data_IF_611741394269
#
_entry.id   IF_611741394269
#
_cell.length_a   1.000
_cell.length_b   1.000
_cell.length_c   1.000
_cell.angle_alpha   90.00
_cell.angle_beta   90.00
_cell.angle_gamma   90.00
#
_symmetry.space_group_name_H-M   'P 1'
#
loop_
_entity.id
_entity.type
_entity.pdbx_description
1 polymer ?
#
# COMPACT_ATOMS: atom_id res chain seq x y z
N UNK A 1 -14.15 -12.45 -5.26
CA UNK A 1 -13.36 -13.38 -4.12
C UNK A 1 -11.61 -12.78 -4.88
N UNK A 2 -10.95 -12.56 -4.26
CA UNK A 2 -9.66 -12.09 -3.72
C UNK A 2 -8.88 -12.79 -3.65
N UNK A 3 -8.13 -13.58 -3.69
CA UNK A 3 -6.83 -14.54 -3.21
C UNK A 3 -5.45 -14.04 -3.93
N UNK A 4 -4.76 -13.90 -2.86
CA UNK A 4 -3.15 -13.55 -2.88
C UNK A 4 -2.21 -14.69 -2.78
N UNK A 5 -1.61 -15.22 -3.96
CA UNK A 5 -0.81 -15.95 -3.93
C UNK A 5 0.11 -15.49 -4.10
N UNK A 6 1.57 -16.19 -3.12
CA UNK A 6 2.87 -16.45 -3.38
C UNK A 6 3.53 -17.26 -4.46
N UNK A 7 4.21 -16.70 -4.97
CA UNK A 7 4.96 -17.37 -6.40
C UNK A 7 3.94 -17.73 -7.30
N UNK A 8 3.67 -17.03 -7.98
CA UNK A 8 2.14 -17.89 -8.62
C UNK A 8 3.00 -18.36 -10.35
N UNK A 9 3.58 -18.01 -10.62
CA UNK A 9 4.94 -18.46 -11.56
C UNK A 9 4.96 -20.12 -11.67
N UNK A 10 5.21 -20.40 -10.43
CA UNK A 10 6.01 -21.61 -9.92
C UNK A 10 4.34 -22.84 -9.41
N UNK A 11 3.26 -22.13 -9.78
CA UNK A 11 1.87 -22.83 -9.07
C UNK A 11 1.23 -23.04 -10.44
N UNK A 12 1.76 -22.52 -11.67
CA UNK A 12 0.68 -23.26 -13.02
C UNK A 12 0.05 -24.08 -12.66
N UNK A 13 0.08 -25.60 -12.00
CA UNK A 13 -0.61 -26.43 -11.88
C UNK A 13 -1.57 -26.29 -10.85
N UNK A 14 -2.18 -25.15 -10.09
CA UNK A 14 -2.88 -25.11 -9.23
C UNK A 14 -4.32 -25.10 -9.96
N UNK A 15 -5.36 -26.08 -9.91
CA UNK A 15 -6.35 -25.85 -9.63
C UNK A 15 -7.52 -24.95 -8.82
N UNK A 16 -7.35 -23.52 -9.33
CA UNK A 16 -7.84 -22.44 -8.73
C UNK A 16 -9.22 -22.78 -8.11
N UNK A 17 -10.42 -23.23 -8.97
CA UNK A 17 -11.49 -23.42 -8.55
C UNK A 17 -11.14 -24.27 -7.55
N UNK A 18 -10.88 -25.34 -7.40
CA UNK A 18 -10.41 -26.23 -6.32
C UNK A 18 -10.03 -25.21 -5.15
N UNK A 19 -9.16 -25.20 -5.17
CA UNK A 19 -8.42 -24.21 -4.27
C UNK A 19 -9.74 -23.05 -3.46
N UNK A 20 -10.70 -22.21 -4.10
CA UNK A 20 -11.81 -21.67 -4.16
C UNK A 20 -13.01 -21.91 -3.04
N UNK A 21 -12.93 -23.45 -3.70
CA UNK A 21 -13.90 -24.52 -3.14
C UNK A 21 -13.62 -24.96 -1.52
N UNK A 22 -12.43 -25.05 -1.78
CA UNK A 22 -11.52 -25.83 -0.45
C UNK A 22 -11.27 -24.87 0.74
N UNK A 23 -11.26 -23.30 -0.19
CA UNK A 23 -11.35 -21.92 0.91
C UNK A 23 -12.32 -21.22 1.43
N UNK A 24 -13.50 -21.74 0.47
CA UNK A 24 -14.47 -20.90 1.20
C UNK A 24 -16.08 -21.68 1.65
N UNK A 25 -15.48 -21.42 3.18
CA UNK A 25 -16.40 -22.13 4.29
C UNK A 25 -17.77 -21.49 4.54
N UNK A 26 -17.70 -20.42 3.89
CA UNK A 26 -18.85 -19.38 3.89
C UNK A 26 -20.17 -19.25 2.64
N UNK A 27 -19.76 -19.31 1.82
CA UNK A 27 -20.85 -18.94 0.89
C UNK A 27 -20.85 -19.89 -0.34
N UNK A 28 -21.92 -20.04 -0.63
CA UNK A 28 -22.21 -21.07 -1.50
C UNK A 28 -22.00 -20.42 -3.19
N UNK A 29 -20.97 -20.90 -3.75
CA UNK A 29 -20.38 -20.58 -5.09
C UNK A 29 -21.41 -21.07 -5.89
N UNK A 30 -22.28 -19.79 -6.81
CA UNK A 30 -22.70 -20.66 -8.11
C UNK A 30 -22.45 -20.54 -8.95
N UNK A 31 -21.72 -19.65 -9.05
CA UNK A 31 -20.76 -19.49 -10.67
C UNK A 31 -19.28 -18.68 -10.32
N UNK A 32 -18.54 -19.35 -11.19
CA UNK A 32 -16.95 -18.57 -11.24
C UNK A 32 -16.92 -17.99 -12.76
N UNK A 33 -16.82 -17.20 -12.80
CA UNK A 33 -16.36 -16.54 -14.34
C UNK A 33 -14.76 -16.71 -14.20
N UNK A 34 -14.37 -16.13 -15.89
CA UNK A 34 -13.14 -15.66 -16.04
C UNK A 34 -12.28 -15.65 -15.03
N UNK A 35 -11.03 -15.82 -14.63
CA UNK A 35 -9.75 -15.76 -13.47
C UNK A 35 -9.18 -14.82 -14.13
N UNK A 36 -8.89 -13.49 -13.32
CA UNK A 36 -7.87 -12.52 -13.98
C UNK A 36 -6.47 -12.97 -12.83
N UNK A 37 -5.63 -12.68 -13.22
CA UNK A 37 -4.44 -12.44 -12.43
C UNK A 37 -3.76 -11.26 -12.85
N UNK A 38 -3.08 -10.58 -11.23
CA UNK A 38 -2.18 -9.44 -11.58
C UNK A 38 -1.22 -9.68 -10.71
N UNK A 39 -0.12 -9.42 -11.14
CA UNK A 39 1.52 -8.79 -10.55
C UNK A 39 1.06 -8.07 -9.70
N UNK A 40 1.84 -8.76 -8.33
CA UNK A 40 1.83 -8.05 -7.13
C UNK A 40 3.39 -7.24 -6.87
N UNK A 41 3.54 -6.21 -7.40
CA UNK A 41 5.20 -5.52 -7.19
C UNK A 41 4.72 -4.49 -5.87
N UNK A 42 5.53 -4.06 -5.36
CA UNK A 42 5.82 -2.60 -5.03
C UNK A 42 6.55 -1.67 -6.06
N UNK A 43 6.03 -0.28 -6.00
CA UNK A 43 7.04 0.55 -6.73
C UNK A 43 6.45 1.93 -6.05
N UNK A 44 7.52 2.53 -6.53
CA UNK A 44 7.81 4.19 -5.50
C UNK A 44 8.23 4.71 -7.07
N UNK A 45 7.91 5.96 -7.52
CA UNK A 45 8.58 6.75 -8.53
C UNK A 45 10.28 7.48 -7.88
N UNK A 46 11.00 7.33 -8.42
CA UNK A 46 12.11 8.50 -8.37
C UNK A 46 12.08 9.75 -8.92
N UNK A 47 11.05 10.30 -9.24
CA UNK A 47 10.57 11.87 -9.87
C UNK A 47 8.86 11.46 -10.24
N UNK A 48 8.47 11.98 -9.50
CA UNK A 48 6.75 12.43 -9.56
C UNK A 48 6.41 13.28 -10.58
N UNK A 49 7.32 14.20 -11.40
CA UNK A 49 6.57 14.68 -12.36
C UNK A 49 7.64 14.52 -13.65
N UNK A 50 7.20 14.78 -14.96
CA UNK A 50 7.92 15.59 -15.83
C UNK A 50 7.39 16.35 -16.94
N UNK A 51 8.26 17.57 -16.37
CA UNK A 51 7.99 18.96 -16.99
C UNK A 51 6.16 19.24 -16.54
N UNK A 52 5.32 19.40 -16.78
CA UNK A 52 4.05 19.55 -16.16
C UNK A 52 3.43 18.55 -16.32
N UNK A 53 3.66 17.42 -16.75
CA UNK A 53 2.64 16.41 -15.98
C UNK A 53 3.19 15.49 -14.52
N UNK A 54 2.23 15.41 -14.08
CA UNK A 54 2.41 14.76 -12.49
C UNK A 54 1.27 13.44 -12.85
N UNK A 55 2.86 12.58 -12.32
CA UNK A 55 2.57 11.26 -11.91
C UNK A 55 1.27 11.28 -10.67
N UNK A 56 0.42 10.53 -10.63
CA UNK A 56 -0.68 10.34 -9.17
C UNK A 56 -1.26 8.90 -9.20
N UNK A 57 -1.70 8.62 -8.25
CA UNK A 57 -2.07 7.06 -7.40
C UNK A 57 -1.07 6.05 -7.56
N UNK A 58 -1.73 4.97 -7.92
CA UNK A 58 -1.07 3.75 -8.41
C UNK A 58 0.11 3.98 -9.27
N UNK A 59 0.30 4.81 -10.49
CA UNK A 59 1.48 5.14 -11.12
C UNK A 59 2.64 5.91 -10.13
N UNK A 60 2.13 6.49 -9.14
CA UNK A 60 3.44 7.43 -8.39
C UNK A 60 3.55 6.07 -7.51
N UNK A 61 3.05 5.84 -7.02
CA UNK A 61 3.21 4.42 -5.91
C UNK A 61 2.45 3.37 -5.75
N UNK A 62 2.84 2.08 -5.94
CA UNK A 62 2.07 1.12 -5.78
C UNK A 62 3.10 0.17 -4.60
N UNK A 63 1.85 -0.39 -3.45
CA UNK A 63 2.58 -0.72 -2.42
C UNK A 63 2.09 -1.95 -2.21
N UNK A 64 2.52 -3.12 -1.49
CA UNK A 64 1.92 -4.54 -0.83
C UNK A 64 0.29 -4.54 -0.66
N UNK A 65 -0.37 -5.30 -0.80
CA UNK A 65 -1.76 -4.88 -0.71
C UNK A 65 -2.28 -5.43 0.69
N UNK A 66 -1.04 -5.05 1.87
CA UNK A 66 -1.69 -5.34 2.97
C UNK A 66 -2.39 -4.00 3.64
N UNK A 67 -3.48 -4.50 4.05
CA UNK A 67 -4.80 -4.10 4.70
C UNK A 67 -5.29 -2.79 3.70
N UNK A 68 -5.20 -3.00 2.48
CA UNK A 68 -5.44 -1.95 1.41
C UNK A 68 -4.78 -0.44 1.68
N UNK A 69 -3.89 -0.08 1.84
CA UNK A 69 -3.23 1.36 2.58
C UNK A 69 -2.95 2.07 1.24
N UNK A 70 -2.97 1.83 -0.02
CA UNK A 70 -2.47 2.08 -1.10
C UNK A 70 -3.40 3.41 -1.80
N UNK A 71 -4.51 3.41 -1.87
CA UNK A 71 -5.75 3.71 -1.70
C UNK A 71 -6.01 4.90 -0.72
N UNK A 72 -5.63 4.77 0.71
CA UNK A 72 -5.51 5.74 1.31
C UNK A 72 -3.97 6.81 1.41
N UNK A 73 -3.11 6.39 0.57
CA UNK A 73 -2.02 7.04 0.46
C UNK A 73 -2.21 7.87 -0.79
N UNK A 74 -3.39 7.59 -1.76
CA UNK A 74 -3.87 8.58 -2.98
C UNK A 74 -4.72 9.19 -2.53
N UNK A 75 -5.57 9.51 -1.51
CA UNK A 75 -6.53 10.07 -0.54
C UNK A 75 -5.60 11.43 0.05
N UNK A 76 -4.66 10.85 0.80
CA UNK A 76 -3.62 11.98 1.26
C UNK A 76 -2.80 12.71 0.46
N UNK A 77 -2.29 12.28 -0.74
CA UNK A 77 -1.95 12.73 -2.00
C UNK A 77 -2.80 13.83 -2.51
N UNK A 78 -4.37 13.37 -2.66
CA UNK A 78 -5.09 14.53 -2.89
C UNK A 78 -5.07 15.47 -2.08
N UNK A 79 -5.29 15.46 -1.23
CA UNK A 79 -5.42 16.62 0.45
C UNK A 79 -3.97 17.37 0.37
N UNK A 80 -2.85 16.74 -0.63
CA UNK A 80 -1.77 17.68 -0.18
C UNK A 80 -1.56 18.75 -1.74
N UNK A 81 -2.02 17.77 -2.55
CA UNK A 81 -1.96 19.02 -3.90
C UNK A 81 -3.56 19.40 -3.83
N UNK A 82 -4.19 19.18 -3.14
CA UNK A 82 -5.41 20.22 -3.33
C UNK A 82 -5.02 21.86 -2.55
N UNK A 83 -4.33 21.24 -1.00
CA UNK A 83 -3.95 22.16 -0.29
C UNK A 83 -3.16 23.24 -0.98
N UNK A 84 -1.80 22.72 -1.99
CA UNK A 84 -0.88 23.57 -2.50
C UNK A 84 -1.55 24.53 -3.43
N UNK A 85 -2.76 23.72 -4.55
CA UNK A 85 -3.43 24.48 -5.40
C UNK A 85 -4.23 25.46 -4.97
N UNK A 86 -4.81 25.18 -3.59
CA UNK A 86 -5.39 25.95 -2.71
C UNK A 86 -4.63 27.51 -2.26
N UNK A 87 -3.74 26.58 -2.27
CA UNK A 87 -2.55 28.16 -1.17
C UNK A 87 -2.18 29.24 -2.50
N UNK A 88 -2.30 28.28 -3.63
CA UNK A 88 -1.51 29.57 -4.81
C UNK A 88 -2.60 29.96 -5.58
N UNK A 89 -3.78 29.88 -5.70
CA UNK A 89 -5.02 30.72 -5.59
C UNK A 89 -5.37 32.16 -5.03
N UNK A 90 -4.96 31.78 -3.51
CA UNK A 90 -5.36 33.08 -2.97
C UNK A 90 -4.18 34.01 -2.56
N UNK A 91 -3.06 33.05 -2.94
CA UNK A 91 -2.20 33.96 -3.15
C UNK A 91 -1.31 34.55 -4.13
N UNK A 92 -2.17 34.50 -5.15
CA UNK A 92 -2.20 34.70 -6.51
C UNK A 92 -0.61 34.15 -6.97
N UNK A 93 -0.71 33.02 -7.10
CA UNK A 93 0.69 32.34 -7.63
C UNK A 93 0.58 31.81 -8.77
N UNK A 94 1.14 31.66 -9.81
CA UNK A 94 1.08 30.91 -11.43
C UNK A 94 1.13 29.67 -10.99
N UNK A 95 0.40 28.59 -11.72
CA UNK A 95 -0.19 27.61 -12.19
C UNK A 95 0.93 27.25 -13.10
N UNK A 96 2.00 26.65 -12.99
CA UNK A 96 3.01 26.18 -13.49
C UNK A 96 4.15 25.14 -12.83
N UNK A 97 4.71 24.15 -13.76
CA UNK A 97 5.59 23.47 -13.06
C UNK A 97 6.15 23.16 -11.77
N UNK A 98 6.60 24.53 -10.71
CA UNK A 98 6.60 24.76 -9.56
C UNK A 98 5.63 24.24 -8.76
N UNK A 99 4.32 24.28 -9.21
CA UNK A 99 3.32 22.95 -8.67
C UNK A 99 3.82 21.56 -8.20
N UNK A 100 4.06 20.85 -9.59
CA UNK A 100 4.83 19.59 -9.35
C UNK A 100 5.67 19.13 -8.46
N UNK A 101 6.71 20.49 -8.55
CA UNK A 101 8.03 20.21 -7.82
C UNK A 101 7.51 20.38 -6.69
N UNK A 102 6.54 21.50 -5.90
CA UNK A 102 5.91 21.67 -4.64
C UNK A 102 5.45 20.16 -3.75
N UNK A 103 5.02 19.71 -4.57
CA UNK A 103 4.14 18.19 -4.42
C UNK A 103 5.08 17.30 -4.21
N UNK A 104 5.88 17.12 -5.08
CA UNK A 104 6.85 15.99 -4.46
C UNK A 104 7.80 16.12 -3.71
N UNK A 105 8.18 17.65 -3.52
CA UNK A 105 8.77 17.73 -2.36
C UNK A 105 7.93 17.64 -0.75
N UNK A 106 6.67 17.83 -0.92
CA UNK A 106 5.91 17.35 0.56
C UNK A 106 5.57 16.01 0.56
N UNK A 107 6.07 15.01 -0.43
CA UNK A 107 5.06 13.87 -0.42
C UNK A 107 5.78 12.88 -0.45
N UNK A 108 7.37 12.94 -1.51
CA UNK A 108 7.89 11.76 -1.72
C UNK A 108 8.55 10.90 -0.47
N UNK A 109 9.13 12.11 0.26
CA UNK A 109 9.50 11.40 1.56
C UNK A 109 8.72 10.83 2.59
N UNK A 110 7.82 10.84 2.78
CA UNK A 110 6.64 10.15 3.93
C UNK A 110 6.43 8.80 3.05
N UNK A 111 5.78 8.94 1.40
CA UNK A 111 5.77 7.97 0.71
C UNK A 111 6.72 6.66 0.42
N UNK A 112 7.67 7.19 0.50
CA UNK A 112 8.97 6.40 0.79
C UNK A 112 8.93 5.78 1.59
N UNK A 113 8.93 6.30 2.77
CA UNK A 113 8.86 5.64 4.15
C UNK A 113 7.95 4.83 4.65
N UNK A 114 6.72 5.66 4.49
CA UNK A 114 5.84 4.80 4.35
C UNK A 114 5.66 3.35 3.37
N UNK A 115 5.96 3.07 2.44
CA UNK A 115 5.75 2.28 1.37
C UNK A 115 6.60 0.62 1.70
N UNK A 116 8.24 1.68 2.15
CA UNK A 116 9.12 0.76 2.92
C UNK A 116 8.58 0.20 4.11
N UNK A 117 8.30 0.78 4.64
CA UNK A 117 7.73 0.09 6.13
C UNK A 117 6.41 -1.07 6.35
N UNK A 118 5.65 -0.34 5.28
CA UNK A 118 5.02 -2.15 4.51
C UNK A 118 5.04 -3.15 3.70
N UNK A 119 6.46 -2.70 2.96
CA UNK A 119 7.32 -4.06 2.62
C UNK A 119 8.26 -4.72 3.46
N UNK A 120 9.03 -3.81 4.62
CA UNK A 120 9.49 -4.54 5.36
C UNK A 120 8.54 -5.33 6.36
N UNK A 121 6.90 -4.94 6.74
CA UNK A 121 6.35 -5.73 7.32
C UNK A 121 5.92 -6.96 7.25
N UNK A 122 6.03 -6.77 5.46
CA UNK A 122 5.67 -8.18 4.54
C UNK A 122 6.80 -8.68 4.21
N UNK A 123 7.93 -8.48 4.64
CA UNK A 123 9.24 -9.47 4.52
C UNK A 123 9.37 -9.75 5.70
N UNK A 124 9.23 -9.91 6.76
CA UNK A 124 9.23 -9.65 8.16
C UNK A 124 8.12 -11.13 8.31
N UNK A 125 6.98 -11.09 8.02
CA UNK A 125 5.96 -12.55 7.74
C UNK A 125 6.48 -13.07 6.96
N UNK A 126 6.98 -12.97 5.96
CA UNK A 126 7.30 -14.24 4.83
C UNK A 126 8.45 -14.57 4.83
N UNK A 127 9.36 -14.11 6.44
CA UNK A 127 10.61 -14.37 6.61
C UNK A 127 10.72 -15.53 7.93
N UNK A 128 9.17 -14.98 8.62
CA UNK A 128 8.89 -15.98 10.01
C UNK A 128 8.03 -17.68 9.31
N UNK A 129 7.68 -17.15 8.15
CA UNK A 129 7.25 -18.65 6.79
C UNK A 129 7.85 -19.34 6.99
N UNK A 130 8.94 -18.65 5.76
CA UNK A 130 10.60 -19.45 5.84
C UNK A 130 10.87 -20.21 6.65
N UNK A 131 10.92 -19.66 8.00
CA UNK A 131 11.69 -20.49 9.23
C UNK A 131 10.57 -21.34 9.85
N UNK A 132 9.50 -22.02 9.48
CA UNK A 132 8.52 -21.90 10.68
C UNK A 132 8.61 -21.63 11.92
N UNK A 133 8.61 -20.57 12.32
CA UNK A 133 8.45 -20.50 13.57
C UNK A 133 7.59 -19.26 13.41
N UNK A 134 6.46 -19.36 14.70
CA UNK A 134 5.78 -17.96 15.60
C UNK A 134 6.56 -17.24 16.16
N UNK A 135 7.65 -17.27 16.67
CA UNK A 135 8.40 -16.39 17.45
C UNK A 135 8.19 -15.04 16.77
N UNK A 136 8.14 -14.68 15.74
CA UNK A 136 8.29 -13.24 15.38
C UNK A 136 6.53 -12.47 15.49
N UNK A 137 5.94 -13.38 15.26
CA UNK A 137 4.26 -13.46 15.41
C UNK A 137 4.02 -12.86 17.17
N UNK A 138 4.31 -13.72 18.07
CA UNK A 138 4.25 -13.68 19.04
C UNK A 138 5.04 -12.45 20.04
N UNK A 139 6.16 -12.45 19.31
CA UNK A 139 7.10 -11.25 19.68
C UNK A 139 5.98 -10.05 19.13
N UNK A 140 5.35 -10.13 18.23
CA UNK A 140 4.56 -8.39 17.66
C UNK A 140 3.06 -8.59 18.51
N UNK A 141 2.87 -9.92 18.54
CA UNK A 141 1.30 -9.96 19.31
C UNK A 141 2.09 -8.93 20.92
N UNK A 142 3.08 -9.66 21.77
CA UNK A 142 3.40 -9.36 22.95
C UNK A 142 3.44 -7.60 22.96
N UNK A 143 4.48 -7.15 22.17
CA UNK A 143 4.56 -5.18 22.10
C UNK A 143 3.21 -4.91 21.86
N UNK A 144 2.17 -5.73 21.12
CA UNK A 144 1.43 -4.99 20.57
C UNK A 144 -0.31 -4.62 21.66
N UNK A 145 -0.01 -5.76 23.04
CA UNK A 145 -0.38 -5.39 23.88
C UNK A 145 -0.49 -4.06 25.34
N UNK A 146 0.73 -3.48 24.39
CA UNK A 146 1.27 -2.14 25.26
C UNK A 146 0.59 -1.12 24.87
N UNK A 147 -0.35 -0.11 25.60
CA UNK A 147 -1.53 0.55 25.15
C UNK A 147 -0.76 1.64 24.24
N UNK A 148 0.08 2.24 24.36
CA UNK A 148 1.06 3.13 23.96
C UNK A 148 1.16 2.66 22.76
N UNK A 149 2.52 1.68 22.32
CA UNK A 149 2.46 0.98 21.02
C UNK A 149 1.37 0.83 20.08
N UNK A 150 0.36 0.15 20.43
CA UNK A 150 -1.06 -0.09 19.65
C UNK A 150 -1.50 1.36 19.48
N UNK A 151 -1.55 2.45 20.47
CA UNK A 151 -1.94 3.45 19.62
C UNK A 151 -1.11 4.41 18.98
N UNK A 152 -0.02 3.91 19.02
CA UNK A 152 0.89 4.90 18.10
C UNK A 152 0.84 4.35 16.36
N UNK A 153 0.95 3.00 16.44
CA UNK A 153 0.32 1.76 15.42
C UNK A 153 -0.92 2.53 14.17
N UNK A 154 -2.05 2.55 15.50
CA UNK A 154 -3.39 2.77 14.76
C UNK A 154 -3.50 4.50 14.53
N UNK A 155 -2.65 5.06 15.13
CA UNK A 155 -2.35 6.10 14.76
C UNK A 155 -1.72 6.70 13.05
N UNK A 156 -0.44 5.90 12.90
CA UNK A 156 -0.02 5.07 11.75
C UNK A 156 -1.13 4.88 10.99
N UNK A 157 -1.57 3.96 10.80
CA UNK A 157 -2.47 3.50 9.86
C UNK A 157 -3.61 3.87 9.49
N UNK A 158 -4.32 4.73 10.64
CA UNK A 158 -5.52 5.67 10.09
C UNK A 158 -4.79 7.04 9.39
N UNK A 159 -3.62 7.78 10.07
CA UNK A 159 -3.36 9.03 9.38
C UNK A 159 -2.39 9.00 8.73
N UNK A 160 -1.44 7.91 8.51
CA UNK A 160 -0.03 7.85 7.58
C UNK A 160 0.92 8.49 8.77
N UNK A 161 1.94 8.51 8.19
CA UNK A 161 3.52 9.16 9.22
C UNK A 161 3.37 10.49 9.44
N UNK A 162 2.34 11.12 10.37
CA UNK A 162 2.74 12.52 9.98
C UNK A 162 3.73 13.22 10.60
N UNK A 163 4.60 13.69 10.10
CA UNK A 163 5.60 14.87 10.35
C UNK A 163 4.89 15.99 10.11
#
# INVERSE_FOLDING_TARGET
>A
IVFSLNNYRDHKKINIEQLIKEKNFKYKINKIDKLQGFDLHSLNLRSYYHDNILAFGDLLHKIHPLAGQGFNMTIRDIKILSNIIKNRLDLGLPFDKSINMEFENNVKYKNFIFSNGVDLVYEFFNFERIIRSDFLSKSVQKIGRYPLINKMFTKIADRGILF
#
